data_IF_453207783705
#
_entry.id   IF_453207783705
#
_cell.length_a   1.000
_cell.length_b   1.000
_cell.length_c   1.000
_cell.angle_alpha   90.00
_cell.angle_beta   90.00
_cell.angle_gamma   90.00
#
_symmetry.space_group_name_H-M   'P 1'
#
loop_
_entity.id
_entity.type
_entity.pdbx_description
1 polymer ?
#
# COMPACT_ATOMS: atom_id res chain seq x y z
N UNK A 1 -5.69 29.88 10.18
CA UNK A 1 -5.54 29.72 9.15
C UNK A 1 -6.44 29.48 7.83
N UNK A 2 -6.64 29.70 6.75
CA UNK A 2 -8.26 29.38 6.03
C UNK A 2 -7.70 27.97 5.75
N UNK A 3 -8.73 27.56 5.33
CA UNK A 3 -8.91 26.07 4.89
C UNK A 3 -8.16 25.79 3.48
N UNK A 4 -7.68 26.63 2.59
CA UNK A 4 -7.11 25.99 1.64
C UNK A 4 -5.40 26.27 1.91
N UNK A 5 -5.15 27.14 3.17
CA UNK A 5 -3.57 26.66 3.83
C UNK A 5 -3.56 25.46 4.34
N UNK A 6 -4.80 24.81 5.17
CA UNK A 6 -4.50 23.45 5.83
C UNK A 6 -4.25 22.46 5.00
N UNK A 7 -5.11 22.56 3.99
CA UNK A 7 -5.10 21.56 2.53
C UNK A 7 -3.77 21.54 1.77
N UNK A 8 -3.28 22.72 1.77
CA UNK A 8 -1.71 22.80 1.05
C UNK A 8 -0.86 22.01 2.11
N UNK A 9 -0.92 22.11 3.70
CA UNK A 9 -0.24 21.74 4.73
C UNK A 9 -0.19 20.41 3.99
N UNK A 10 -1.67 19.67 4.26
CA UNK A 10 -2.04 18.37 4.04
C UNK A 10 -1.11 17.96 2.86
N UNK A 11 -0.87 18.26 1.73
CA UNK A 11 -0.66 18.01 0.21
C UNK A 11 1.43 18.07 0.42
N UNK A 12 1.44 19.12 1.39
CA UNK A 12 2.90 19.34 1.29
C UNK A 12 3.52 17.87 2.48
N UNK A 13 2.81 17.46 3.70
CA UNK A 13 3.55 16.59 4.55
C UNK A 13 2.67 15.40 3.67
N UNK A 14 2.08 14.94 3.05
CA UNK A 14 2.11 13.65 2.17
C UNK A 14 3.18 13.49 1.27
N UNK A 15 3.67 14.83 0.65
CA UNK A 15 4.40 14.76 -0.10
C UNK A 15 5.89 14.16 0.22
N UNK A 16 6.22 14.97 1.62
CA UNK A 16 7.33 14.39 1.85
C UNK A 16 7.41 12.96 2.66
N UNK A 17 6.70 12.54 2.96
CA UNK A 17 6.29 11.57 3.84
C UNK A 17 6.31 10.73 2.48
N UNK A 18 5.78 10.81 1.36
CA UNK A 18 6.31 10.23 -0.23
C UNK A 18 7.60 10.17 0.09
N UNK A 19 8.20 10.83 -0.30
CA UNK A 19 9.05 11.10 -0.77
C UNK A 19 10.39 10.33 0.56
N UNK A 20 10.16 10.70 1.41
CA UNK A 20 10.59 9.89 2.49
C UNK A 20 10.62 7.95 2.44
N UNK A 21 9.39 7.67 2.13
CA UNK A 21 9.58 6.41 2.06
C UNK A 21 9.77 5.40 0.94
N UNK A 22 9.28 6.72 -0.20
CA UNK A 22 9.64 6.18 -1.64
C UNK A 22 11.71 6.17 -1.66
N UNK A 23 12.17 7.07 -1.07
CA UNK A 23 13.69 6.92 -1.10
C UNK A 23 13.96 5.82 -0.12
N UNK A 24 13.56 5.33 0.83
CA UNK A 24 14.05 4.16 2.00
C UNK A 24 13.78 3.02 1.49
N UNK A 25 12.12 2.74 0.55
CA UNK A 25 12.32 1.63 -0.34
C UNK A 25 13.44 1.45 -0.80
N UNK A 26 13.38 2.43 -2.25
CA UNK A 26 13.98 2.64 -3.30
C UNK A 26 15.63 2.40 -2.91
N UNK A 27 15.97 2.61 -1.59
CA UNK A 27 17.25 2.35 -1.21
C UNK A 27 17.57 0.82 -1.01
N UNK A 28 17.01 0.22 0.36
CA UNK A 28 16.45 -1.43 0.34
C UNK A 28 16.43 -1.75 -0.72
N UNK A 29 15.94 -1.89 -2.02
CA UNK A 29 15.12 -2.84 -2.90
C UNK A 29 16.26 -2.58 -4.35
N UNK A 30 17.19 -2.01 -4.05
CA UNK A 30 18.18 -1.17 -5.04
C UNK A 30 17.59 -0.97 -6.09
N UNK A 31 15.87 -0.56 -6.23
CA UNK A 31 15.70 -0.22 -7.32
C UNK A 31 14.34 0.92 -7.21
N UNK A 32 14.03 1.58 -7.88
CA UNK A 32 13.19 3.28 -7.88
C UNK A 32 11.47 2.30 -7.65
N UNK A 33 11.12 2.73 -6.52
CA UNK A 33 9.44 2.04 -6.01
C UNK A 33 9.13 3.48 -5.27
N UNK A 34 7.70 3.63 -6.18
CA UNK A 34 6.97 4.49 -5.68
C UNK A 34 5.87 3.95 -4.96
N UNK A 35 6.16 4.61 -3.16
CA UNK A 35 5.52 4.19 -2.95
C UNK A 35 4.26 4.99 -2.15
N UNK A 36 3.97 5.83 -3.39
CA UNK A 36 2.25 6.52 -3.08
C UNK A 36 1.12 5.35 -3.37
N UNK A 37 0.31 5.82 -1.84
CA UNK A 37 -0.66 4.98 -1.79
C UNK A 37 -1.95 5.45 -3.51
N UNK A 38 -1.70 6.87 -3.55
CA UNK A 38 -2.19 7.37 -5.18
C UNK A 38 -1.74 7.24 -6.05
N UNK A 39 -1.50 7.43 -7.52
CA UNK A 39 -1.29 7.13 -8.82
C UNK A 39 -0.06 8.29 -8.50
N UNK A 40 -0.55 9.56 -7.84
CA UNK A 40 0.84 10.63 -7.67
C UNK A 40 2.01 10.03 -6.72
N UNK A 41 2.29 11.16 -6.42
CA UNK A 41 3.19 11.06 -5.46
C UNK A 41 3.28 11.92 -3.90
N UNK A 42 2.13 10.80 -3.30
CA UNK A 42 1.42 11.17 -2.05
C UNK A 42 0.93 10.11 -1.49
N UNK A 43 1.22 10.06 -0.28
CA UNK A 43 0.68 9.51 0.93
C UNK A 43 -0.22 10.15 1.66
N UNK A 44 -1.22 9.93 1.28
CA UNK A 44 -2.47 10.48 2.17
C UNK A 44 -2.47 10.53 4.21
N UNK A 45 -1.78 9.04 4.45
CA UNK A 45 -1.61 8.54 5.99
C UNK A 45 -0.46 9.84 6.41
N UNK A 46 0.99 9.98 5.81
CA UNK A 46 1.55 10.80 6.23
C UNK A 46 0.84 12.66 6.53
N UNK A 47 0.16 13.26 5.51
CA UNK A 47 -0.29 14.24 5.51
C UNK A 47 -1.48 14.29 6.59
N UNK A 48 -2.14 13.42 6.78
CA UNK A 48 -2.81 13.40 7.97
C UNK A 48 -2.24 13.26 9.14
N UNK A 49 -0.68 12.53 9.41
CA UNK A 49 0.23 12.63 10.50
C UNK A 49 0.51 13.58 10.79
N UNK A 50 0.97 14.47 10.15
CA UNK A 50 1.72 15.66 9.76
C UNK A 50 0.39 16.33 10.87
N UNK A 51 -0.83 16.84 10.02
CA UNK A 51 -1.64 17.59 10.27
C UNK A 51 -1.74 17.46 11.83
N UNK A 52 -2.23 16.14 11.98
CA UNK A 52 -2.69 15.95 13.46
C UNK A 52 -1.68 15.87 14.66
N UNK A 53 -0.15 15.75 14.51
CA UNK A 53 0.75 16.05 14.96
C UNK A 53 0.82 17.86 15.22
N UNK A 54 0.59 18.65 13.97
CA UNK A 54 0.49 19.99 14.52
C UNK A 54 -0.63 20.17 15.10
N UNK A 55 -1.80 19.79 14.88
CA UNK A 55 -3.12 20.81 15.61
C UNK A 55 -3.00 19.66 17.42
N UNK A 56 -2.41 18.50 17.62
CA UNK A 56 -2.77 18.04 18.89
C UNK A 56 -1.82 18.45 19.60
N UNK A 57 -0.47 18.31 19.18
CA UNK A 57 0.52 18.68 19.84
C UNK A 57 1.69 19.93 20.02
N UNK A 58 0.58 20.94 19.34
CA UNK A 58 1.23 22.21 19.21
C UNK A 58 1.50 22.81 20.90
N UNK A 59 0.57 22.81 21.51
CA UNK A 59 1.11 22.64 22.95
C UNK A 59 2.40 22.05 24.00
N UNK A 60 2.88 21.48 22.86
CA UNK A 60 4.45 20.69 23.58
C UNK A 60 5.38 21.14 22.53
N UNK A 61 4.98 21.91 21.37
CA UNK A 61 5.98 22.00 20.57
C UNK A 61 7.22 22.78 21.26
N UNK A 62 7.06 23.09 22.36
CA UNK A 62 8.55 23.84 23.20
C UNK A 62 9.03 22.63 23.85
N UNK A 63 8.79 21.41 23.79
CA UNK A 63 9.62 20.26 24.84
C UNK A 63 9.87 18.89 23.89
N UNK A 64 10.85 19.26 23.23
CA UNK A 64 11.47 17.97 22.50
C UNK A 64 10.83 16.73 23.53
N UNK A 65 10.98 16.02 24.51
CA UNK A 65 10.98 14.81 24.81
C UNK A 65 9.18 14.56 25.00
N UNK A 66 8.30 15.12 25.23
CA UNK A 66 7.17 14.97 25.27
C UNK A 66 6.77 15.03 23.69
N UNK A 67 6.75 15.83 23.12
CA UNK A 67 6.83 16.00 21.62
C UNK A 67 7.19 14.64 20.90
N UNK A 68 8.21 14.37 21.04
CA UNK A 68 8.96 12.77 20.53
C UNK A 68 7.72 12.11 21.09
N UNK A 69 7.55 11.43 21.80
CA UNK A 69 6.51 10.20 22.92
C UNK A 69 5.14 10.69 22.21
N UNK A 70 4.45 11.99 22.58
CA UNK A 70 2.97 12.27 22.13
C UNK A 70 3.28 11.64 20.57
N UNK A 71 3.90 12.07 19.58
CA UNK A 71 4.47 11.78 18.08
C UNK A 71 4.40 10.18 18.13
N UNK A 72 4.99 9.71 18.96
CA UNK A 72 5.33 8.37 18.52
C UNK A 72 3.54 7.52 18.73
N UNK A 73 3.10 7.97 19.49
CA UNK A 73 1.91 7.35 20.04
C UNK A 73 1.11 7.61 19.23
N UNK A 74 0.58 8.81 18.92
CA UNK A 74 -0.26 9.15 17.67
C UNK A 74 -0.27 9.01 16.07
N UNK A 75 1.10 9.13 15.79
CA UNK A 75 1.33 8.26 14.29
C UNK A 75 1.34 7.08 14.48
N UNK A 76 1.74 6.02 15.72
CA UNK A 76 1.12 4.59 15.56
C UNK A 76 -0.46 4.08 16.21
N UNK A 77 -1.13 5.47 16.06
CA UNK A 77 -2.96 4.82 16.56
C UNK A 77 -3.08 5.33 15.25
N UNK A 78 -2.50 6.10 14.49
CA UNK A 78 -2.54 6.34 12.85
C UNK A 78 -2.10 5.43 11.99
N UNK A 79 -1.61 4.78 11.65
CA UNK A 79 -0.66 3.88 11.47
C UNK A 79 -1.48 2.55 11.50
N UNK A 80 -1.76 2.18 12.76
CA UNK A 80 -2.51 1.18 12.76
C UNK A 80 -3.81 1.17 12.38
N UNK A 81 -4.69 2.35 13.07
CA UNK A 81 -6.15 1.96 12.18
C UNK A 81 -5.97 2.17 10.72
N UNK A 82 -5.36 2.79 9.72
CA UNK A 82 -5.11 2.48 8.76
C UNK A 82 -5.19 1.26 7.69
N UNK A 83 -3.48 0.40 8.73
CA UNK A 83 -3.74 -0.76 8.46
C UNK A 83 -4.68 -1.36 8.91
N UNK A 84 -5.23 -1.57 9.66
CA UNK A 84 -6.94 -2.27 9.93
C UNK A 84 -7.61 -2.26 9.34
N UNK A 85 -8.20 -0.71 8.49
CA UNK A 85 -9.35 -0.13 7.87
C UNK A 85 -8.80 -1.08 6.12
N UNK A 86 -7.64 -0.70 6.28
CA UNK A 86 -7.21 -1.39 4.68
C UNK A 86 -7.36 -3.07 4.62
N UNK A 87 -7.00 -3.43 5.59
CA UNK A 87 -7.43 -5.08 5.87
C UNK A 87 -8.98 -4.98 6.04
N UNK A 88 -9.96 -4.50 6.68
CA UNK A 88 -11.24 -4.66 6.35
C UNK A 88 -12.22 -4.47 5.21
N UNK A 89 -11.46 -3.02 4.95
CA UNK A 89 -11.83 -3.13 3.48
C UNK A 89 -11.93 -3.59 1.90
N UNK A 90 -10.13 -3.99 2.21
CA UNK A 90 -9.81 -4.33 0.73
C UNK A 90 -9.05 -5.90 0.88
N UNK A 91 -9.41 -6.50 2.20
CA UNK A 91 -8.87 -8.09 2.79
C UNK A 91 -7.49 -8.29 2.83
N UNK A 92 -6.78 -7.13 2.29
CA UNK A 92 -5.25 -6.74 2.38
C UNK A 92 -4.65 -5.90 3.08
N UNK A 93 -3.66 -5.61 3.73
CA UNK A 93 -2.92 -4.41 3.97
C UNK A 93 -1.31 -4.51 3.61
N UNK A 94 -1.04 -2.93 3.39
CA UNK A 94 0.06 -2.65 2.43
C UNK A 94 1.26 -3.13 2.81
N UNK A 95 1.34 -3.23 3.95
CA UNK A 95 2.59 -3.41 4.94
C UNK A 95 2.64 -3.75 5.98
N UNK A 96 3.69 -4.82 6.30
CA UNK A 96 3.29 -6.62 7.35
C UNK A 96 4.90 -6.06 8.25
N UNK A 97 4.69 -5.94 9.08
CA UNK A 97 6.06 -5.87 10.07
C UNK A 97 5.81 -7.36 11.49
N UNK A 98 5.49 -8.30 10.49
CA UNK A 98 4.99 -9.45 11.66
C UNK A 98 6.30 -10.17 12.06
N UNK A 99 8.00 -9.83 11.36
CA UNK A 99 9.01 -10.19 11.79
C UNK A 99 10.00 -9.66 12.65
N UNK A 100 9.10 -8.18 12.85
CA UNK A 100 10.29 -7.06 13.54
C UNK A 100 9.56 -7.56 15.24
N UNK A 101 10.99 -7.37 15.83
CA UNK A 101 10.81 -7.18 17.21
C UNK A 101 9.64 -6.28 18.04
N UNK A 102 9.06 -6.37 18.73
CA UNK A 102 7.99 -5.38 19.27
C UNK A 102 6.99 -4.93 18.52
N UNK A 103 6.28 -5.56 17.56
CA UNK A 103 5.28 -5.84 17.08
C UNK A 103 4.09 -5.99 17.30
N UNK A 104 2.70 -5.49 16.81
CA UNK A 104 1.62 -5.28 17.15
C UNK A 104 0.58 -6.30 16.27
N UNK A 105 0.36 -7.17 16.17
CA UNK A 105 -0.56 -7.89 15.19
C UNK A 105 0.10 -7.51 13.87
N UNK A 106 1.38 -7.51 13.34
CA UNK A 106 2.11 -7.39 12.73
C UNK A 106 1.83 -5.58 11.51
N UNK A 107 1.52 -5.17 12.48
CA UNK A 107 0.64 -3.19 11.95
C UNK A 107 1.47 -2.48 12.33
N UNK A 108 1.87 -2.20 13.34
CA UNK A 108 3.05 -1.09 14.16
C UNK A 108 4.01 -2.47 14.32
N UNK A 109 5.61 -1.86 14.77
CA UNK A 109 6.32 -2.42 15.81
C UNK A 109 7.19 -0.72 16.49
N UNK A 110 7.69 -1.01 17.65
CA UNK A 110 8.37 0.18 18.74
C UNK A 110 9.25 0.75 17.76
N UNK A 111 10.22 -0.20 16.67
CA UNK A 111 11.37 0.72 16.34
C UNK A 111 10.82 1.60 14.90
N UNK A 112 9.76 1.26 14.29
CA UNK A 112 8.94 2.21 13.43
C UNK A 112 7.70 3.39 14.45
N UNK A 113 7.54 3.00 15.41
CA UNK A 113 6.97 4.26 16.02
C UNK A 113 8.34 5.31 16.85
N UNK A 114 9.14 4.58 16.88
CA UNK A 114 10.39 5.59 17.14
C UNK A 114 10.74 7.01 16.25
N UNK A 115 11.06 5.72 14.85
CA UNK A 115 11.58 6.35 13.91
C UNK A 115 10.26 7.44 13.74
N UNK A 116 8.95 7.61 13.59
CA UNK A 116 7.78 8.39 13.76
C UNK A 116 7.81 9.83 15.10
N UNK A 117 8.28 9.21 15.82
CA UNK A 117 8.37 9.85 17.00
C UNK A 117 9.85 11.11 16.37
N UNK A 118 10.53 10.49 15.89
CA UNK A 118 11.74 11.43 15.29
C UNK A 118 11.57 12.23 14.34
N UNK A 119 10.63 11.86 13.29
CA UNK A 119 10.61 12.23 12.47
C UNK A 119 8.76 13.47 12.74
N UNK A 120 8.40 13.50 13.73
CA UNK A 120 7.16 14.30 13.95
C UNK A 120 7.78 15.69 14.65
N UNK A 121 9.16 15.34 15.48
CA UNK A 121 9.29 16.19 16.29
C UNK A 121 9.84 17.14 14.96
N UNK A 122 10.76 16.45 14.31
CA UNK A 122 11.77 17.41 13.20
C UNK A 122 10.62 17.95 12.07
N UNK A 123 9.63 17.45 12.13
CA UNK A 123 8.43 18.25 11.40
C UNK A 123 7.81 19.57 12.13
N UNK A 124 7.69 19.40 13.59
CA UNK A 124 7.25 20.32 14.00
C UNK A 124 8.30 21.41 14.23
N UNK A 125 9.11 20.94 14.50
CA UNK A 125 9.94 22.16 14.95
C UNK A 125 10.99 22.60 13.46
N UNK A 126 11.30 22.17 12.45
CA UNK A 126 11.73 22.21 11.56
C UNK A 126 11.03 22.03 9.99
N UNK A 127 9.98 21.39 9.77
CA UNK A 127 9.45 21.53 8.57
C UNK A 127 8.16 22.64 8.71
N UNK A 128 7.34 22.19 9.46
CA UNK A 128 6.51 22.99 9.73
C UNK A 128 6.05 24.58 9.55
N UNK A 129 7.33 25.17 10.70
CA UNK A 129 7.45 26.62 10.59
C UNK A 129 7.38 27.18 9.40
N UNK A 130 8.38 26.64 8.39
CA UNK A 130 9.41 26.87 7.04
C UNK A 130 8.06 26.58 6.16
N UNK A 131 7.13 25.67 6.02
CA UNK A 131 6.04 25.68 5.09
C UNK A 131 4.94 26.45 5.75
N UNK A 132 4.71 26.92 6.81
CA UNK A 132 3.66 27.82 7.18
C UNK A 132 3.87 29.27 7.01
N UNK A 133 5.50 29.43 7.01
CA UNK A 133 5.44 30.70 6.67
C UNK A 133 5.92 31.03 5.13
N UNK A 134 6.16 30.17 4.42
CA UNK A 134 6.23 30.04 2.61
C UNK A 134 4.96 30.17 2.53
N UNK A 135 3.49 29.20 3.05
CA UNK A 135 2.43 29.14 2.58
C UNK A 135 1.60 30.75 3.11
N UNK A 136 2.10 31.69 4.08
CA UNK A 136 1.30 32.49 4.74
C UNK A 136 2.16 33.89 4.17
N UNK A 137 3.28 33.84 3.67
CA UNK A 137 3.84 34.59 2.17
C UNK A 137 3.47 35.09 0.80
N UNK A 138 2.47 34.09 0.83
CA UNK A 138 2.06 33.84 -1.03
C UNK A 138 0.96 34.70 -0.51
N UNK A 139 0.32 35.25 -1.27
CA UNK A 139 -1.16 36.21 -1.90
C UNK A 139 -2.43 35.04 -1.41
N UNK A 140 -3.42 35.79 -1.26
CA UNK A 140 -4.49 34.87 -1.08
C UNK A 140 -4.94 34.12 -2.42
N UNK A 141 -5.32 35.18 -3.53
CA UNK A 141 -5.30 34.14 -4.56
C UNK A 141 -4.33 33.28 -5.16
N UNK A 142 -3.27 32.75 -5.14
CA UNK A 142 -2.47 32.37 -5.66
C UNK A 142 -2.38 30.84 -4.70
N UNK A 143 -2.60 31.11 -2.79
CA UNK A 143 -3.15 29.88 -2.60
C UNK A 143 -4.37 29.24 -2.79
N UNK A 144 -5.07 30.24 -3.24
CA UNK A 144 -6.68 29.10 -3.27
C UNK A 144 -6.40 29.08 -4.70
N UNK A 145 -5.71 29.52 -5.82
CA UNK A 145 -5.78 28.99 -7.24
C UNK A 145 -4.84 27.93 -6.62
N UNK A 146 -3.78 27.36 -6.33
CA UNK A 146 -2.99 26.27 -5.86
C UNK A 146 -3.62 25.61 -5.26
N UNK A 147 -4.66 25.45 -4.11
CA UNK A 147 -5.39 24.39 -3.53
C UNK A 147 -6.64 24.07 -4.60
N UNK A 148 -7.55 24.99 -4.73
CA UNK A 148 -8.42 24.19 -5.92
C UNK A 148 -7.35 23.38 -7.29
N UNK A 149 -6.24 23.80 -8.03
CA UNK A 149 -6.10 23.28 -9.35
C UNK A 149 -5.61 21.98 -8.72
N UNK A 150 -4.34 22.08 -7.24
CA UNK A 150 -3.71 20.54 -6.94
C UNK A 150 -5.21 19.54 -6.09
N UNK A 151 -6.38 20.48 -5.76
CA UNK A 151 -7.53 20.01 -4.99
C UNK A 151 -8.13 19.18 -6.20
N UNK A 152 -8.54 18.96 -7.62
CA UNK A 152 -9.19 18.77 -8.53
C UNK A 152 -7.98 17.56 -9.20
N UNK A 153 -6.56 17.94 -9.64
CA UNK A 153 -5.73 16.57 -9.57
C UNK A 153 -5.89 15.57 -8.44
N UNK A 154 -5.97 16.11 -7.46
CA UNK A 154 -5.96 15.38 -6.11
C UNK A 154 -7.71 13.92 -6.30
N UNK A 155 -8.67 14.50 -6.72
CA UNK A 155 -9.66 14.27 -6.73
C UNK A 155 -9.94 13.19 -7.70
N UNK A 156 -9.48 13.76 -9.28
CA UNK A 156 -9.13 12.46 -10.03
C UNK A 156 -8.35 11.72 -9.87
N UNK A 157 -6.95 11.52 -9.35
CA UNK A 157 -6.17 10.57 -8.66
C UNK A 157 -6.98 9.55 -7.82
N UNK A 158 -7.91 10.30 -6.93
CA UNK A 158 -8.31 9.70 -5.80
C UNK A 158 -9.31 8.55 -6.49
N UNK A 159 -10.25 9.41 -7.43
CA UNK A 159 -10.69 8.79 -8.54
C UNK A 159 -10.70 6.83 -8.85
N UNK A 160 -9.63 7.34 -9.43
CA UNK A 160 -8.80 6.02 -10.12
C UNK A 160 -8.58 5.11 -9.53
N UNK A 161 -7.01 5.97 -8.38
CA UNK A 161 -6.79 5.05 -7.25
C UNK A 161 -7.76 4.29 -6.40
N UNK A 162 -9.13 4.65 -6.04
CA UNK A 162 -10.40 3.83 -5.49
C UNK A 162 -10.97 3.02 -6.37
N UNK A 163 -11.35 2.93 -7.53
CA UNK A 163 -11.90 2.58 -8.55
C UNK A 163 -11.16 1.11 -8.43
N UNK A 164 -9.62 1.31 -8.87
CA UNK A 164 -8.36 -0.04 -8.61
C UNK A 164 -8.49 -0.35 -7.65
N UNK A 165 -8.63 0.20 -6.15
CA UNK A 165 -8.93 -0.58 -4.86
C UNK A 165 -10.15 -1.58 -4.52
N UNK A 166 -11.52 -1.24 -5.30
CA UNK A 166 -12.56 -1.69 -5.34
C UNK A 166 -12.57 -2.73 -6.39
N UNK A 167 -11.74 -2.58 -7.43
CA UNK A 167 -11.96 -3.56 -8.58
C UNK A 167 -10.46 -4.70 -8.00
N UNK A 168 -10.21 -4.23 -7.32
CA UNK A 168 -8.87 -5.46 -6.45
C UNK A 168 -9.41 -6.07 -5.07
N UNK A 169 -10.16 -5.48 -4.35
CA UNK A 169 -10.90 -6.42 -3.26
C UNK A 169 -12.19 -7.06 -3.51
N UNK A 170 -12.93 -6.58 -5.42
CA UNK A 170 -14.22 -7.49 -5.79
C UNK A 170 -13.15 -9.26 -6.11
N UNK A 171 -11.81 -8.35 -6.90
CA UNK A 171 -10.76 -9.32 -7.07
C UNK A 171 -10.46 -10.35 -6.17
N UNK A 172 -10.07 -10.07 -5.63
CA UNK A 172 -10.04 -10.86 -3.45
C UNK A 172 -11.34 -11.38 -3.10
N UNK A 173 -12.36 -11.45 -3.22
CA UNK A 173 -13.66 -11.69 -3.04
C UNK A 173 -14.09 -12.96 -4.02
N UNK A 174 -14.04 -12.86 -5.43
CA UNK A 174 -13.94 -14.26 -6.29
C UNK A 174 -12.53 -14.74 -6.34
N UNK A 175 -11.53 -14.83 -5.83
CA UNK A 175 -10.55 -15.36 -6.04
C UNK A 175 -10.56 -16.42 -4.84
N UNK A 176 -11.33 -15.83 -3.38
CA UNK A 176 -11.61 -16.35 -2.72
C UNK A 176 -13.15 -17.80 -2.88
N UNK A 177 -13.74 -17.21 -3.46
CA UNK A 177 -14.72 -17.87 -3.56
C UNK A 177 -14.47 -19.13 -4.64
N UNK A 178 -13.99 -18.69 -5.38
CA UNK A 178 -12.77 -19.81 -6.07
C UNK A 178 -11.91 -21.06 -5.56
N UNK A 179 -11.44 -20.39 -4.61
CA UNK A 179 -10.73 -21.79 -3.94
C UNK A 179 -11.50 -22.63 -2.96
N UNK A 180 -12.43 -21.60 -2.07
CA UNK A 180 -13.40 -22.35 -1.47
C UNK A 180 -14.22 -23.39 -2.16
N UNK A 181 -14.61 -23.22 -3.67
CA UNK A 181 -15.17 -24.39 -4.80
C UNK A 181 -14.26 -25.26 -4.66
N UNK A 182 -13.04 -24.73 -5.04
CA UNK A 182 -12.43 -25.78 -5.15
C UNK A 182 -11.66 -26.87 -4.11
N UNK A 183 -11.68 -26.52 -2.83
CA UNK A 183 -11.33 -26.61 -1.51
C UNK A 183 -12.85 -27.91 -1.16
N UNK A 184 -14.00 -27.40 -1.63
CA UNK A 184 -14.97 -28.29 -1.33
C UNK A 184 -15.30 -29.39 -2.15
N UNK A 185 -14.91 -29.25 -3.38
CA UNK A 185 -15.24 -30.21 -4.24
C UNK A 185 -13.94 -31.07 -4.65
N UNK A 186 -12.69 -30.75 -3.71
CA UNK A 186 -11.35 -31.57 -4.14
C UNK A 186 -10.39 -31.87 -3.00
N UNK A 187 -11.05 -31.36 -1.93
CA UNK A 187 -9.85 -31.34 -0.26
C UNK A 187 -9.85 -32.86 -0.09
N UNK A 188 -10.48 -33.80 -0.27
CA UNK A 188 -10.36 -35.18 -0.34
C UNK A 188 -9.37 -35.87 -1.62
N UNK A 189 -9.25 -35.20 -2.70
CA UNK A 189 -8.20 -35.78 -3.46
C UNK A 189 -6.88 -35.63 -3.27
N UNK A 190 -6.17 -36.94 -3.88
CA UNK A 190 -4.72 -36.36 -3.32
C UNK A 190 -3.79 -35.62 -4.54
N UNK A 191 -4.38 -35.01 -5.24
CA UNK A 191 -3.65 -33.97 -6.16
C UNK A 191 -3.93 -32.76 -6.32
N UNK A 192 -4.95 -32.72 -4.98
CA UNK A 192 -5.19 -30.85 -4.62
C UNK A 192 -4.39 -30.57 -3.66
N UNK A 193 -3.77 -29.77 -3.75
CA UNK A 193 -2.92 -29.34 -2.61
C UNK A 193 -2.72 -27.48 -3.04
N UNK A 194 -2.59 -27.08 -1.96
CA UNK A 194 -2.73 -25.62 -1.70
C UNK A 194 -1.15 -25.12 -1.35
N UNK A 195 -0.78 -25.34 -2.34
CA UNK A 195 0.58 -24.90 -2.80
C UNK A 195 0.80 -23.19 -3.26
N UNK A 196 0.39 -23.08 -4.08
CA UNK A 196 0.42 -21.88 -4.78
C UNK A 196 -0.56 -21.58 -6.07
N UNK A 197 -1.21 -20.38 -6.12
CA UNK A 197 -2.35 -20.32 -7.42
C UNK A 197 -1.67 -20.80 -9.01
N UNK A 198 -0.80 -20.83 -8.81
CA UNK A 198 -0.34 -20.91 -10.20
C UNK A 198 -0.12 -22.36 -10.49
N UNK A 199 0.48 -22.73 -10.14
CA UNK A 199 0.46 -24.65 -9.56
C UNK A 199 -0.74 -25.12 -9.72
N UNK A 200 -1.79 -24.47 -9.07
CA UNK A 200 -3.08 -24.56 -8.75
C UNK A 200 -3.62 -25.26 -10.19
N UNK A 201 -3.34 -23.43 -10.38
CA UNK A 201 -4.13 -23.33 -12.21
C UNK A 201 -3.69 -24.41 -12.84
N UNK A 202 -2.43 -24.96 -13.08
CA UNK A 202 -2.05 -25.57 -14.21
C UNK A 202 -2.23 -26.85 -13.51
N UNK A 203 -2.59 -27.65 -12.65
CA UNK A 203 -2.88 -28.76 -11.83
C UNK A 203 -3.73 -29.02 -12.71
N UNK A 204 -5.04 -28.00 -12.36
CA UNK A 204 -6.61 -28.44 -13.13
C UNK A 204 -6.15 -28.08 -14.68
N UNK A 205 -5.52 -27.51 -15.25
CA UNK A 205 -5.33 -27.62 -16.76
C UNK A 205 -5.16 -28.88 -16.91
N UNK A 206 -4.34 -29.24 -16.32
CA UNK A 206 -3.43 -30.84 -16.64
C UNK A 206 -4.59 -31.85 -16.73
N UNK A 207 -5.17 -31.94 -15.61
CA UNK A 207 -6.39 -32.52 -15.51
C UNK A 207 -7.62 -32.96 -16.03
N UNK A 208 -7.58 -31.27 -16.86
CA UNK A 208 -8.82 -31.22 -18.02
C UNK A 208 -8.08 -32.06 -19.07
N UNK A 209 -7.01 -31.76 -19.74
CA UNK A 209 -6.27 -32.44 -20.84
C UNK A 209 -6.41 -33.93 -20.47
N UNK A 210 -6.10 -34.81 -19.45
CA UNK A 210 -5.92 -35.66 -19.46
C UNK A 210 -7.22 -36.39 -19.72
N UNK A 211 -8.96 -35.61 -19.28
CA UNK A 211 -9.89 -35.72 -19.17
C UNK A 211 -10.82 -36.41 -17.45
N UNK A 212 -9.17 -36.39 -16.81
CA UNK A 212 -9.66 -36.72 -15.34
C UNK A 212 -10.64 -35.44 -14.79
N UNK A 213 -10.82 -34.62 -14.92
CA UNK A 213 -11.45 -33.79 -14.71
C UNK A 213 -12.24 -33.15 -16.03
N UNK A 214 -13.88 -32.68 -15.62
CA UNK A 214 -14.77 -32.32 -16.53
C UNK A 214 -14.20 -30.81 -16.70
N UNK A 215 -14.29 -30.90 -17.63
CA UNK A 215 -13.81 -29.12 -18.38
C UNK A 215 -14.74 -28.26 -18.32
N UNK A 216 -15.52 -28.38 -17.05
CA UNK A 216 -16.73 -27.13 -16.30
C UNK A 216 -16.40 -25.84 -16.92
N UNK A 217 -16.81 -25.39 -18.06
CA UNK A 217 -16.88 -23.56 -19.02
C UNK A 217 -16.53 -22.91 -17.82
N UNK A 218 -17.90 -22.95 -17.08
CA UNK A 218 -17.70 -21.91 -15.79
C UNK A 218 -16.00 -21.48 -14.92
N UNK A 219 -15.76 -23.03 -14.86
CA UNK A 219 -14.66 -23.02 -13.98
C UNK A 219 -13.21 -22.21 -14.73
N UNK A 220 -13.54 -22.62 -15.98
CA UNK A 220 -12.09 -22.68 -17.08
C UNK A 220 -12.34 -20.63 -17.21
N UNK A 221 -14.11 -20.18 -17.46
CA UNK A 221 -13.84 -18.80 -17.53
C UNK A 221 -13.63 -17.81 -16.37
N UNK A 222 -13.81 -18.31 -15.23
CA UNK A 222 -13.45 -18.21 -14.13
C UNK A 222 -11.83 -17.76 -13.78
N UNK A 223 -11.43 -18.70 -14.02
CA UNK A 223 -9.58 -19.05 -14.08
C UNK A 223 -9.25 -17.93 -15.13
N UNK A 224 -9.76 -17.77 -16.24
CA UNK A 224 -8.91 -17.08 -16.67
C UNK A 224 -9.57 -15.45 -16.94
N UNK A 225 -10.93 -15.17 -16.30
CA UNK A 225 -11.27 -14.01 -15.82
C UNK A 225 -10.07 -13.53 -14.83
N UNK A 226 -9.85 -14.78 -13.44
CA UNK A 226 -8.95 -14.36 -12.51
C UNK A 226 -7.53 -14.08 -13.01
N UNK A 227 -7.00 -14.78 -13.84
CA UNK A 227 -5.36 -14.40 -14.43
C UNK A 227 -5.49 -13.12 -15.28
N UNK A 228 -6.52 -12.55 -16.05
CA UNK A 228 -6.57 -11.39 -16.39
C UNK A 228 -6.48 -10.24 -15.70
N UNK A 229 -7.79 -10.04 -14.53
CA UNK A 229 -8.28 -9.05 -13.61
C UNK A 229 -6.18 -9.47 -12.19
N UNK A 230 -5.75 -10.34 -12.09
CA UNK A 230 -4.27 -10.58 -11.72
C UNK A 230 -3.49 -9.72 -11.99
N UNK A 231 -3.34 -9.96 -13.68
CA UNK A 231 -2.29 -8.90 -14.39
C UNK A 231 -2.38 -7.75 -14.35
N UNK A 232 -4.25 -6.62 -14.02
CA UNK A 232 -4.00 -5.34 -13.94
C UNK A 232 -3.49 -4.94 -12.17
N UNK A 233 -3.26 -5.61 -11.15
CA UNK A 233 -3.44 -5.32 -9.77
C UNK A 233 -1.58 -5.73 -9.76
N UNK A 234 -1.04 -6.17 -10.72
CA UNK A 234 0.15 -6.50 -10.57
C UNK A 234 0.97 -4.97 -10.59
N UNK A 235 0.42 -4.25 -10.90
CA UNK A 235 1.40 -2.54 -11.10
C UNK A 235 0.83 -1.54 -9.35
N UNK A 236 0.19 -2.31 -9.27
CA UNK A 236 -0.27 -1.93 -7.62
C UNK A 236 0.35 -2.62 -6.70
N UNK A 237 0.45 -3.94 -6.70
CA UNK A 237 1.36 -5.18 -5.74
C UNK A 237 2.92 -4.91 -5.67
N UNK A 238 3.43 -4.10 -6.92
CA UNK A 238 4.63 -3.75 -7.02
C UNK A 238 5.13 -2.72 -6.13
N UNK A 239 4.41 -1.70 -5.65
CA UNK A 239 4.50 -0.83 -4.86
C UNK A 239 4.51 -1.00 -3.40
N UNK A 240 3.83 -2.40 -2.78
CA UNK A 240 3.55 -2.80 -1.76
C UNK A 240 4.42 -3.88 -1.65
N UNK A 241 5.85 -4.93 -1.36
CA UNK A 241 6.53 -5.54 -1.30
C UNK A 241 5.61 -6.90 -0.27
N UNK A 242 5.87 -5.44 0.84
CA UNK A 242 5.56 -6.41 2.40
C UNK A 242 4.21 -6.46 2.39
N UNK A 243 2.86 -6.46 1.20
CA UNK A 243 1.81 -6.21 1.56
C UNK A 243 1.31 -8.00 2.25
N UNK A 244 -0.04 -7.98 2.86
CA UNK A 244 0.03 -9.33 3.35
C UNK A 244 -1.98 -8.74 3.56
N UNK A 245 -2.46 -10.71 3.43
CA UNK A 245 -3.51 -11.11 3.93
C UNK A 245 -3.41 -12.53 4.94
N UNK A 246 -4.71 -12.36 5.59
CA UNK A 246 -4.43 -13.15 6.63
C UNK A 246 -5.54 -13.77 6.00
N UNK A 247 -6.07 -13.52 5.60
CA UNK A 247 -7.70 -14.75 4.62
C UNK A 247 -7.37 -14.64 3.58
N UNK A 248 -6.39 -14.28 2.76
CA UNK A 248 -5.99 -14.76 1.15
C UNK A 248 -4.29 -14.40 0.83
N UNK A 249 -3.72 -15.58 1.45
CA UNK A 249 -2.40 -15.56 1.50
C UNK A 249 -1.85 -16.28 0.06
N UNK A 250 -2.52 -17.24 -0.06
CA UNK A 250 -2.04 -17.51 -1.53
C UNK A 250 -2.41 -16.47 -3.16
N UNK A 251 -3.48 -15.87 -2.78
CA UNK A 251 -3.48 -14.47 -4.38
C UNK A 251 -2.44 -13.58 -3.77
N UNK A 252 -2.16 -13.35 -2.79
CA UNK A 252 -0.79 -12.08 -1.96
C UNK A 252 0.27 -12.86 -2.54
N UNK A 253 0.56 -14.34 -2.57
CA UNK A 253 1.96 -14.71 -2.26
C UNK A 253 2.22 -14.59 -3.97
N UNK A 254 0.88 -15.44 -4.77
CA UNK A 254 1.11 -15.39 -5.97
C UNK A 254 1.07 -14.25 -6.60
N UNK A 255 0.58 -12.90 -6.71
CA UNK A 255 0.84 -11.53 -7.02
C UNK A 255 2.78 -11.06 -6.30
N UNK A 256 3.22 -11.56 -5.44
CA UNK A 256 4.40 -11.16 -5.14
C UNK A 256 5.29 -11.86 -5.91
N UNK A 257 5.38 -13.38 -6.37
CA UNK A 257 6.24 -14.31 -7.03
C UNK A 257 6.25 -13.53 -8.34
N UNK A 258 4.91 -13.58 -9.40
CA UNK A 258 4.79 -12.83 -10.34
C UNK A 258 5.81 -11.16 -10.54
N UNK A 259 5.43 -10.71 -9.77
CA UNK A 259 6.26 -9.47 -9.14
C UNK A 259 8.27 -10.04 -9.06
N UNK A 260 8.54 -10.79 -8.61
CA UNK A 260 9.72 -11.14 -8.58
C UNK A 260 10.08 -11.82 -9.49
N UNK A 261 9.48 -12.88 -10.18
CA UNK A 261 10.17 -13.39 -11.68
C UNK A 261 10.08 -12.18 -12.44
N UNK A 262 9.28 -11.46 -12.72
CA UNK A 262 9.79 -10.09 -14.00
C UNK A 262 10.51 -8.94 -13.24
N UNK A 263 10.95 -8.85 -12.04
CA UNK A 263 12.19 -8.14 -11.26
C UNK A 263 13.50 -9.13 -12.06
N UNK A 264 13.77 -10.48 -11.96
CA UNK A 264 14.67 -11.09 -12.52
C UNK A 264 14.74 -11.06 -13.69
N UNK A 265 13.31 -11.54 -14.74
CA UNK A 265 13.83 -11.27 -16.05
C UNK A 265 14.12 -10.43 -16.34
N UNK A 266 13.65 -9.41 -16.07
CA UNK A 266 14.46 -7.71 -16.62
C UNK A 266 16.09 -7.64 -16.08
N UNK A 267 16.13 -8.31 -15.30
CA UNK A 267 17.84 -8.17 -14.88
C UNK A 267 18.60 -8.87 -15.31
N UNK A 268 17.73 -10.07 -16.02
CA UNK A 268 18.86 -11.01 -16.87
C UNK A 268 18.94 -10.28 -18.17
N UNK A 269 18.60 -9.55 -18.66
CA UNK A 269 17.56 -8.75 -19.74
C UNK A 269 18.69 -7.86 -19.94
N UNK A 270 18.97 -7.07 -18.63
CA UNK A 270 19.61 -5.74 -18.41
C UNK A 270 21.35 -6.54 -18.38
N UNK A 271 21.72 -7.29 -17.93
CA UNK A 271 22.75 -8.39 -18.15
C UNK A 271 23.27 -8.72 -19.67
N UNK A 272 22.41 -9.29 -19.96
CA UNK A 272 22.59 -9.68 -21.65
C UNK A 272 22.85 -8.89 -22.62
N UNK A 273 21.93 -6.96 -22.25
CA UNK A 273 22.85 -6.29 -23.33
C UNK A 273 23.62 -5.45 -22.82
N UNK A 274 24.43 -6.38 -21.80
CA UNK A 274 25.69 -5.00 -21.21
C UNK A 274 27.03 -6.16 -21.47
N UNK A 275 26.54 -7.76 -22.24
CA UNK A 275 27.80 -8.47 -21.80
C UNK A 275 27.63 -8.62 -23.86
#
# INVERSE_FOLDING_TARGET
>A
MQIFHVFLLFLCYSFIGWAWETALCSTREKRFINRGFLYGPLCPVYGFGGLLIMYLLKPWAHTWIPLFLASMVITSILEYLTSWGMEKLFHARWWDYSSHKFNLNGRIYLGGAFFFGIMGTTVMHFVHPYLVNFLVSLPNAVVTGLAISLGVVLAVDFAFTLRNLVDFASYMTKLRSFVETLRERYATESWYQESSLSELFERIKERIEEGKLKADANLLETMEALKNRQRRHYSFAKRFPSMRSEKFRLGIENLKQQVREEIRQRREERKNKKA
#
